data_IF_384903023244
#
_entry.id   IF_384903023244
#
_cell.length_a   1.000
_cell.length_b   1.000
_cell.length_c   1.000
_cell.angle_alpha   90.00
_cell.angle_beta   90.00
_cell.angle_gamma   90.00
#
_symmetry.space_group_name_H-M   'P 1'
#
loop_
_entity.id
_entity.type
_entity.pdbx_description
1 polymer ?
#
# COMPACT_ATOMS: atom_id res chain seq x y z
N UNK A 1 -26.52 -21.92 -2.84
CA UNK A 1 -27.16 -21.19 -3.28
C UNK A 1 -26.15 -20.02 -3.06
N UNK A 2 -25.75 -19.33 -3.94
CA UNK A 2 -25.45 -19.50 -5.43
C UNK A 2 -24.52 -19.32 -5.89
N UNK A 3 -24.01 -20.47 -6.81
CA UNK A 3 -22.89 -19.79 -8.16
C UNK A 3 -23.60 -18.81 -8.94
N UNK A 4 -23.40 -17.54 -8.74
CA UNK A 4 -23.29 -16.39 -9.83
C UNK A 4 -21.44 -16.71 -10.06
N UNK A 5 -21.46 -17.41 -11.38
CA UNK A 5 -20.04 -17.30 -12.32
C UNK A 5 -19.98 -16.01 -12.60
N UNK A 6 -18.57 -15.36 -12.56
CA UNK A 6 -18.83 -14.18 -13.47
C UNK A 6 -19.26 -13.83 -15.04
N UNK A 7 -20.38 -12.81 -14.34
CA UNK A 7 -20.86 -12.99 -15.97
C UNK A 7 -20.05 -12.23 -17.15
N UNK A 8 -19.50 -12.70 -18.25
CA UNK A 8 -19.14 -11.49 -19.14
C UNK A 8 -19.67 -10.27 -19.49
N UNK A 9 -19.83 -9.07 -18.75
CA UNK A 9 -20.56 -7.98 -18.85
C UNK A 9 -19.90 -7.27 -19.95
N UNK A 10 -20.21 -7.42 -21.57
CA UNK A 10 -20.23 -6.74 -22.87
C UNK A 10 -20.58 -7.18 -23.74
N UNK A 11 -21.33 -6.49 -24.27
CA UNK A 11 -21.63 -6.49 -26.48
C UNK A 11 -20.61 -6.42 -27.16
N UNK A 12 -19.05 -6.18 -26.00
CA UNK A 12 -17.91 -5.96 -26.87
C UNK A 12 -16.49 -6.91 -26.41
N UNK A 13 -16.53 -8.40 -27.06
CA UNK A 13 -15.65 -8.86 -26.42
C UNK A 13 -14.14 -8.10 -26.09
N UNK A 14 -13.42 -8.05 -25.32
CA UNK A 14 -12.04 -7.58 -25.11
C UNK A 14 -10.78 -8.32 -25.15
N UNK A 15 -10.26 -7.67 -25.59
CA UNK A 15 -8.90 -8.55 -26.19
C UNK A 15 -7.29 -7.89 -25.69
N UNK A 16 -6.82 -8.46 -25.21
CA UNK A 16 -5.50 -8.40 -24.77
C UNK A 16 -4.51 -8.51 -26.34
N UNK A 17 -3.61 -7.34 -26.34
CA UNK A 17 -3.01 -7.02 -27.24
C UNK A 17 -1.10 -7.03 -26.89
N UNK A 18 -0.39 -7.85 -27.05
CA UNK A 18 1.02 -7.26 -26.84
C UNK A 18 1.11 -6.23 -28.05
N UNK A 19 1.92 -5.17 -27.69
CA UNK A 19 2.60 -4.31 -28.66
C UNK A 19 3.86 -4.16 -27.63
N UNK A 20 4.82 -2.74 -28.84
CA UNK A 20 5.85 -1.82 -28.49
C UNK A 20 5.51 -1.09 -27.11
N UNK A 21 6.47 -0.68 -26.33
CA UNK A 21 6.03 0.10 -25.45
C UNK A 21 5.26 0.83 -25.73
N UNK A 22 4.22 1.70 -24.72
CA UNK A 22 3.17 2.82 -25.69
C UNK A 22 3.53 3.94 -25.54
N UNK A 23 4.78 4.48 -24.22
CA UNK A 23 5.42 5.59 -24.43
C UNK A 23 6.90 5.21 -23.89
N UNK A 24 8.04 6.12 -23.95
CA UNK A 24 9.28 6.00 -23.73
C UNK A 24 9.72 5.84 -22.54
N UNK A 25 8.35 6.84 -21.26
CA UNK A 25 8.58 7.06 -19.88
C UNK A 25 8.20 5.26 -19.34
N UNK A 26 7.93 4.72 -19.96
CA UNK A 26 8.31 3.06 -19.13
C UNK A 26 9.06 2.54 -19.33
N UNK A 27 10.19 2.65 -20.12
CA UNK A 27 11.69 2.39 -19.84
C UNK A 27 12.36 3.26 -19.12
N UNK A 28 12.13 4.76 -19.03
CA UNK A 28 12.36 5.73 -17.80
C UNK A 28 11.78 5.11 -16.72
N UNK A 29 10.95 4.68 -16.36
CA UNK A 29 10.26 4.55 -15.35
C UNK A 29 11.38 2.91 -14.79
N UNK A 30 11.72 2.19 -15.38
CA UNK A 30 12.56 0.95 -15.20
C UNK A 30 13.63 1.41 -14.83
N UNK A 31 14.28 2.49 -15.47
CA UNK A 31 16.14 3.08 -15.14
C UNK A 31 15.73 3.53 -13.92
N UNK A 32 14.58 4.33 -13.61
CA UNK A 32 14.05 5.03 -12.39
C UNK A 32 14.16 4.22 -11.04
N UNK A 33 13.85 2.95 -11.29
CA UNK A 33 13.27 2.14 -10.19
C UNK A 33 14.98 1.17 -10.37
N UNK A 34 15.71 1.11 -11.22
CA UNK A 34 16.97 0.48 -10.98
C UNK A 34 16.74 -1.07 -11.61
N UNK A 35 15.45 -1.35 -12.70
CA UNK A 35 15.42 -2.77 -12.79
C UNK A 35 15.14 -3.27 -14.30
N UNK A 36 16.12 -4.00 -14.58
CA UNK A 36 16.53 -4.45 -16.08
C UNK A 36 15.34 -5.68 -16.14
N UNK A 37 14.63 -5.55 -17.37
CA UNK A 37 13.79 -6.94 -17.09
C UNK A 37 14.47 -7.75 -18.55
N UNK A 38 15.55 -7.19 -18.96
CA UNK A 38 16.38 -7.66 -20.32
C UNK A 38 17.39 -8.62 -19.69
N UNK A 39 17.64 -8.57 -18.56
CA UNK A 39 18.43 -9.02 -17.75
C UNK A 39 18.67 -11.03 -18.22
N UNK A 40 18.02 -11.14 -18.35
CA UNK A 40 17.42 -13.06 -18.81
C UNK A 40 17.27 -13.71 -17.78
N UNK A 41 16.89 -12.83 -16.13
CA UNK A 41 16.27 -13.66 -15.22
C UNK A 41 14.38 -13.52 -15.19
N UNK A 42 14.16 -13.44 -16.56
CA UNK A 42 12.64 -12.95 -16.27
C UNK A 42 11.78 -14.12 -17.28
N UNK A 43 11.16 -14.98 -17.01
CA UNK A 43 10.27 -16.10 -17.78
C UNK A 43 9.56 -15.30 -19.03
N UNK A 44 9.39 -16.00 -20.03
CA UNK A 44 8.93 -16.18 -20.96
C UNK A 44 7.08 -15.61 -20.41
N UNK A 45 6.50 -14.53 -20.92
CA UNK A 45 5.03 -14.35 -20.31
C UNK A 45 5.08 -13.89 -19.31
N UNK A 46 5.91 -13.12 -18.72
CA UNK A 46 5.86 -12.19 -17.16
C UNK A 46 5.18 -11.35 -17.61
N UNK A 47 4.34 -10.90 -17.18
CA UNK A 47 3.48 -9.41 -16.30
C UNK A 47 3.27 -8.84 -15.11
N UNK A 48 3.66 -7.77 -15.30
CA UNK A 48 3.72 -6.66 -14.25
C UNK A 48 3.34 -5.73 -14.24
N UNK A 49 3.14 -4.44 -13.28
CA UNK A 49 2.09 -3.16 -13.74
C UNK A 49 3.14 -1.98 -13.50
N UNK A 50 3.36 -0.83 -14.66
CA UNK A 50 3.79 0.22 -14.20
C UNK A 50 2.62 1.17 -13.76
N UNK A 51 2.94 2.27 -12.85
CA UNK A 51 2.01 3.35 -12.23
C UNK A 51 2.52 4.70 -12.75
N UNK A 52 2.59 4.82 -13.60
CA UNK A 52 3.46 6.06 -14.17
C UNK A 52 2.23 7.43 -13.62
N UNK A 53 0.94 7.27 -13.39
CA UNK A 53 0.21 7.76 -12.82
C UNK A 53 0.57 8.53 -11.54
N UNK A 54 0.87 7.54 -10.92
CA UNK A 54 1.65 7.59 -9.20
C UNK A 54 2.70 8.55 -9.13
N UNK A 55 3.72 8.81 -10.73
CA UNK A 55 4.68 9.41 -10.42
C UNK A 55 4.65 10.74 -10.58
N UNK A 56 3.21 10.89 -11.59
CA UNK A 56 2.85 12.28 -11.82
C UNK A 56 1.80 12.77 -10.26
N UNK A 57 1.61 12.24 -9.77
CA UNK A 57 0.66 12.87 -8.25
C UNK A 57 1.85 12.91 -7.85
N UNK A 58 2.80 12.45 -7.28
CA UNK A 58 3.80 12.48 -6.59
C UNK A 58 4.76 14.57 -6.93
N UNK A 59 4.39 14.38 -7.90
CA UNK A 59 5.35 15.50 -9.11
C UNK A 59 4.29 16.80 -8.51
N UNK A 60 2.85 16.45 -8.51
CA UNK A 60 1.79 17.08 -8.11
C UNK A 60 1.19 17.67 -6.75
N UNK A 61 1.90 17.25 -5.81
CA UNK A 61 1.83 16.84 -4.23
C UNK A 61 2.80 18.17 -4.26
N UNK A 62 4.61 17.98 -4.52
CA UNK A 62 5.36 18.56 -4.06
C UNK A 62 5.68 19.60 -4.69
N UNK A 63 4.93 20.35 -5.51
CA UNK A 63 4.71 21.27 -6.68
C UNK A 63 4.07 22.12 -5.12
N UNK A 64 2.97 21.41 -4.36
CA UNK A 64 1.83 22.12 -3.27
C UNK A 64 3.04 22.25 -2.32
N UNK A 65 3.24 21.68 -1.58
CA UNK A 65 4.09 21.54 -0.60
C UNK A 65 5.00 22.03 -0.65
N UNK A 66 5.22 23.15 0.33
CA UNK A 66 6.08 23.93 0.65
C UNK A 66 6.79 23.97 1.41
N UNK A 67 6.36 23.20 3.07
CA UNK A 67 7.16 23.24 3.85
C UNK A 67 6.16 22.00 4.59
N UNK A 68 6.95 20.81 5.38
CA UNK A 68 6.14 19.72 6.01
C UNK A 68 6.58 18.63 5.47
N UNK A 69 5.64 17.36 5.69
CA UNK A 69 6.19 15.52 5.51
C UNK A 69 4.42 15.55 4.51
N UNK A 70 4.94 14.63 3.51
CA UNK A 70 4.23 13.77 3.15
C UNK A 70 4.33 12.55 3.54
N UNK A 71 3.22 12.09 3.57
CA UNK A 71 2.70 10.50 4.69
C UNK A 71 2.15 9.44 3.88
N UNK A 72 2.79 8.29 2.61
CA UNK A 72 2.31 7.40 2.22
C UNK A 72 2.15 6.32 2.81
N UNK A 73 0.82 5.67 3.07
CA UNK A 73 0.49 4.58 3.78
C UNK A 73 -0.29 3.80 2.57
N UNK A 74 -0.06 2.42 2.00
CA UNK A 74 -0.49 1.51 1.02
C UNK A 74 0.09 0.57 0.95
N UNK A 75 -0.54 -1.34 0.77
CA UNK A 75 -0.24 -2.12 0.23
C UNK A 75 0.94 -2.20 -0.95
N UNK A 76 2.10 -2.48 -0.76
CA UNK A 76 3.08 -2.57 -1.71
C UNK A 76 4.36 -2.87 -0.98
N UNK A 77 5.57 -2.64 -2.33
CA UNK A 77 6.59 -3.38 -2.08
C UNK A 77 7.91 -2.25 -2.36
N UNK A 78 8.85 -2.80 -2.22
CA UNK A 78 10.05 -2.04 -3.30
C UNK A 78 10.41 -2.79 -4.54
N UNK A 79 11.17 -1.79 -5.62
CA UNK A 79 10.94 -2.37 -6.66
C UNK A 79 11.48 -3.58 -7.17
N UNK A 80 12.88 -4.37 -6.04
CA UNK A 80 13.22 -5.29 -6.20
C UNK A 80 12.31 -6.57 -5.52
N UNK A 81 11.50 -6.57 -4.78
CA UNK A 81 10.44 -7.62 -4.61
C UNK A 81 8.79 -7.09 -5.00
N UNK A 82 8.76 -6.01 -6.01
CA UNK A 82 7.64 -5.37 -6.76
C UNK A 82 7.58 -6.66 -8.40
N UNK A 83 8.93 -6.57 -8.51
CA UNK A 83 9.66 -7.10 -9.78
C UNK A 83 10.44 -8.19 -9.74
N UNK A 84 10.15 -9.12 -8.48
CA UNK A 84 10.46 -10.62 -8.71
C UNK A 84 10.44 -11.53 -10.13
N UNK A 85 11.36 -12.53 -10.37
CA UNK A 85 11.26 -13.07 -11.35
C UNK A 85 9.77 -14.04 -11.41
N UNK A 86 9.49 -14.58 -9.98
CA UNK A 86 8.64 -15.53 -9.68
C UNK A 86 7.54 -15.15 -9.56
N UNK A 87 7.11 -13.33 -9.69
CA UNK A 87 6.34 -12.75 -9.69
C UNK A 87 5.75 -12.29 -10.98
N UNK A 88 5.75 -13.40 -11.98
CA UNK A 88 5.54 -13.07 -13.21
C UNK A 88 4.00 -13.24 -13.56
N UNK A 89 3.15 -12.75 -12.34
CA UNK A 89 1.60 -11.89 -12.59
C UNK A 89 1.34 -11.77 -12.29
N UNK A 90 2.11 -10.12 -12.02
CA UNK A 90 1.90 -9.05 -11.24
C UNK A 90 1.51 -9.07 -10.13
N UNK A 91 0.13 -7.90 -9.70
CA UNK A 91 0.08 -7.60 -8.53
C UNK A 91 -1.45 -7.14 -9.22
N UNK A 92 -2.30 -6.91 -9.94
CA UNK A 92 -3.08 -6.63 -10.08
C UNK A 92 -4.18 -7.63 -9.58
N UNK A 93 -5.43 -7.13 -8.55
CA UNK A 93 -6.49 -7.67 -7.92
C UNK A 93 -7.48 -6.55 -8.37
N UNK A 94 -9.05 -7.61 -8.47
CA UNK A 94 -10.07 -6.88 -8.59
C UNK A 94 -11.24 -7.14 -7.97
N UNK A 95 -12.00 -6.37 -7.44
CA UNK A 95 -12.74 -6.86 -6.09
C UNK A 95 -14.15 -6.40 -6.27
N UNK A 96 -15.20 -7.23 -6.29
CA UNK A 96 -16.68 -7.55 -6.65
C UNK A 96 -17.64 -8.35 -5.79
N UNK A 97 -18.30 -7.76 -4.84
CA UNK A 97 -19.03 -8.05 -4.29
C UNK A 97 -18.38 -8.97 -2.76
N UNK A 98 -17.35 -8.27 -2.19
CA UNK A 98 -16.46 -9.21 -1.21
C UNK A 98 -15.68 -10.81 -1.86
N UNK A 99 -16.07 -10.60 -3.34
CA UNK A 99 -15.08 -11.80 -3.98
C UNK A 99 -13.43 -11.08 -4.84
N UNK A 100 -12.75 -11.60 -4.81
CA UNK A 100 -11.18 -11.63 -5.08
C UNK A 100 -11.01 -12.10 -6.41
N UNK A 101 -10.17 -11.76 -7.32
CA UNK A 101 -9.66 -12.84 -8.82
C UNK A 101 -8.91 -11.25 -9.23
N UNK A 102 -8.64 -11.85 -10.30
CA UNK A 102 -7.42 -10.78 -11.25
C UNK A 102 -7.77 -10.83 -12.34
N UNK A 103 -9.26 -11.22 -12.84
CA UNK A 103 -9.26 -11.14 -14.16
C UNK A 103 -10.09 -9.20 -14.46
N UNK A 104 -9.36 -8.10 -14.72
CA UNK A 104 -10.41 -7.33 -14.94
C UNK A 104 -11.43 -6.88 -15.62
N UNK A 105 -11.43 -7.41 -16.72
CA UNK A 105 -12.35 -8.02 -17.96
C UNK A 105 -13.85 -8.77 -17.87
N UNK A 106 -13.93 -9.18 -16.20
CA UNK A 106 -15.47 -9.82 -16.31
C UNK A 106 -16.86 -8.58 -15.72
N UNK A 107 -16.48 -7.53 -14.60
CA UNK A 107 -17.30 -6.80 -14.39
C UNK A 107 -17.05 -5.53 -15.03
N UNK A 108 -17.01 -4.73 -16.18
CA UNK A 108 -16.48 -3.62 -16.11
C UNK A 108 -17.27 -2.51 -15.52
N UNK A 109 -16.40 -2.06 -15.53
CA UNK A 109 -17.56 -0.63 -14.64
C UNK A 109 -18.09 -0.87 -12.94
N UNK A 110 -18.11 -2.21 -12.98
CA UNK A 110 -18.88 -2.64 -11.43
C UNK A 110 -17.70 -3.08 -10.54
N UNK A 111 -16.75 -3.47 -10.77
CA UNK A 111 -15.77 -4.09 -9.96
C UNK A 111 -14.45 -3.30 -9.40
N UNK A 112 -13.90 -2.89 -8.53
CA UNK A 112 -12.80 -2.11 -7.75
C UNK A 112 -11.67 -3.38 -8.61
N UNK A 113 -10.56 -1.85 -8.98
CA UNK A 113 -8.94 -2.53 -10.12
C UNK A 113 -8.02 -2.30 -9.04
N UNK A 114 -7.06 -2.24 -8.54
CA UNK A 114 -6.25 -2.42 -8.16
C UNK A 114 -5.11 -2.65 -7.93
N UNK A 115 -3.31 -2.46 -7.54
CA UNK A 115 -2.55 -3.17 -7.88
C UNK A 115 -1.29 -2.84 -6.91
N UNK A 116 -0.72 -3.49 -6.13
CA UNK A 116 0.24 -2.77 -5.26
C UNK A 116 0.82 -1.48 -5.35
N UNK A 117 1.60 -0.91 -4.73
CA UNK A 117 1.99 0.40 -4.56
C UNK A 117 4.00 0.14 -5.03
N UNK A 118 4.58 0.58 -5.54
CA UNK A 118 5.97 0.54 -5.90
C UNK A 118 6.92 1.64 -5.17
N UNK A 119 7.09 1.26 -3.56
CA UNK A 119 7.23 2.53 -2.85
C UNK A 119 8.72 2.66 -3.50
N UNK A 120 9.63 2.19 -4.00
CA UNK A 120 10.91 2.05 -4.62
C UNK A 120 10.67 3.93 -5.50
N UNK A 121 9.06 3.33 -6.51
CA UNK A 121 9.33 4.30 -7.43
C UNK A 121 8.67 5.93 -7.04
N UNK A 122 7.50 5.73 -6.13
CA UNK A 122 7.27 6.88 -5.22
C UNK A 122 8.24 7.42 -3.99
N UNK A 123 9.31 7.01 -3.79
CA UNK A 123 10.65 7.43 -2.88
C UNK A 123 11.89 8.04 -4.34
N UNK A 124 11.97 7.63 -4.97
CA UNK A 124 13.08 7.77 -6.20
C UNK A 124 12.27 9.55 -6.76
N UNK A 125 10.87 9.20 -7.17
CA UNK A 125 10.44 10.17 -8.20
C UNK A 125 9.81 11.47 -6.70
N UNK A 126 9.71 11.46 -5.88
CA UNK A 126 9.78 12.24 -4.95
C UNK A 126 11.28 13.04 -4.73
N UNK A 127 12.48 12.14 -4.65
CA UNK A 127 13.64 12.65 -4.49
C UNK A 127 14.19 13.47 -5.97
N UNK A 128 13.48 13.20 -6.81
CA UNK A 128 13.45 14.14 -8.31
C UNK A 128 12.73 15.37 -7.95
N UNK A 129 11.40 15.28 -7.35
CA UNK A 129 10.68 16.59 -6.92
C UNK A 129 11.32 17.54 -5.94
N UNK A 130 12.29 17.08 -5.30
CA UNK A 130 12.66 18.11 -3.98
C UNK A 130 12.16 17.72 -2.62
N UNK A 131 11.53 16.46 -2.66
CA UNK A 131 11.16 15.77 -1.66
C UNK A 131 12.29 15.17 -0.85
N UNK A 132 12.75 15.12 0.13
CA UNK A 132 13.55 14.09 1.22
C UNK A 132 12.85 12.56 1.57
N UNK A 133 13.68 11.44 1.59
CA UNK A 133 12.96 10.33 2.21
C UNK A 133 13.86 10.73 3.50
N UNK A 134 12.33 10.64 4.90
CA UNK A 134 12.42 10.70 6.19
C UNK A 134 12.60 9.07 6.61
N UNK A 135 11.73 8.32 6.24
CA UNK A 135 11.94 6.41 6.33
C UNK A 135 11.13 5.82 5.37
N UNK A 136 10.96 4.58 5.90
CA UNK A 136 9.90 3.34 4.90
C UNK A 136 9.59 2.76 6.63
N UNK A 137 8.55 2.26 6.58
CA UNK A 137 8.56 0.74 7.55
C UNK A 137 7.05 0.25 7.38
N UNK A 138 6.97 -0.62 8.26
CA UNK A 138 5.23 -1.16 8.08
C UNK A 138 4.67 -0.85 8.64
N UNK A 139 3.47 -0.74 8.17
CA UNK A 139 2.29 -0.42 9.35
C UNK A 139 2.08 -0.81 10.65
N UNK A 140 2.29 -1.74 10.83
CA UNK A 140 2.25 -2.21 12.33
C UNK A 140 3.36 -1.93 13.45
N UNK A 141 4.84 -1.79 12.23
CA UNK A 141 6.02 -1.26 13.48
C UNK A 141 5.72 0.13 13.49
N UNK A 142 4.81 1.06 12.60
CA UNK A 142 4.72 2.15 13.00
C UNK A 142 3.42 3.03 13.51
N UNK A 143 2.47 1.82 14.29
CA UNK A 143 1.42 2.39 14.45
C UNK A 143 1.83 1.91 16.29
N UNK A 144 2.53 1.05 16.41
CA UNK A 144 3.18 0.06 17.70
C UNK A 144 4.45 1.65 18.23
N UNK A 145 5.12 1.76 17.46
CA UNK A 145 5.93 2.85 17.48
C UNK A 145 5.12 4.21 18.32
N UNK A 146 3.90 4.32 17.39
CA UNK A 146 3.23 5.64 17.88
C UNK A 146 2.63 5.39 19.49
N UNK A 147 2.37 4.07 20.02
CA UNK A 147 1.92 3.64 21.38
C UNK A 147 0.91 2.93 20.81
N UNK A 148 0.58 2.42 19.90
CA UNK A 148 -0.89 1.01 19.55
C UNK A 148 -0.74 -0.07 20.77
N UNK A 149 0.05 -0.26 20.72
CA UNK A 149 0.36 -1.14 22.28
C UNK A 149 -0.25 -0.85 23.15
N UNK A 150 0.40 0.11 23.99
CA UNK A 150 -0.06 0.29 25.49
C UNK A 150 -1.64 0.91 25.52
N UNK A 151 -1.96 1.45 23.78
CA UNK A 151 -3.68 1.23 23.93
C UNK A 151 -4.43 -0.01 23.68
N UNK A 152 -3.76 -0.58 23.60
CA UNK A 152 -4.26 -2.34 23.34
C UNK A 152 -4.42 -2.95 24.59
N UNK A 153 -2.94 -2.70 25.37
CA UNK A 153 -2.97 -2.65 26.91
C UNK A 153 -3.78 -2.10 27.61
N UNK A 154 -4.32 -1.25 27.77
CA UNK A 154 -4.89 -0.40 28.24
C UNK A 154 -6.28 -0.75 28.39
N UNK A 155 -6.97 -1.40 27.16
CA UNK A 155 -8.17 -1.71 26.57
C UNK A 155 -8.36 -3.37 27.40
N UNK A 156 -7.22 -4.14 27.68
CA UNK A 156 -6.86 -5.41 27.98
C UNK A 156 -7.16 -5.06 29.63
N UNK A 157 -6.63 -4.33 30.40
CA UNK A 157 -6.81 -3.98 31.74
C UNK A 157 -8.03 -3.16 32.90
N UNK A 158 -8.81 -2.52 30.77
CA UNK A 158 -10.34 -2.32 31.28
C UNK A 158 -10.80 -3.23 31.42
N UNK A 159 -10.62 -4.45 30.62
CA UNK A 159 -11.90 -5.37 30.50
C UNK A 159 -11.51 -6.20 31.73
N UNK A 160 -9.98 -6.90 32.74
CA UNK A 160 -10.22 -7.06 33.48
C UNK A 160 -10.65 -6.73 34.85
N UNK A 161 -10.73 -5.40 34.77
CA UNK A 161 -11.24 -4.25 36.47
C UNK A 161 -12.20 -4.34 36.46
N UNK A 162 -13.32 -4.18 34.72
CA UNK A 162 -14.75 -4.17 34.77
C UNK A 162 -15.33 -5.74 35.29
N UNK A 163 -14.59 -6.52 34.72
CA UNK A 163 -14.81 -7.99 35.40
C UNK A 163 -15.58 -8.39 36.38
N UNK A 164 -15.07 -7.57 37.32
CA UNK A 164 -15.12 -7.32 39.06
C UNK A 164 -16.09 -6.04 39.31
N UNK A 165 -16.56 -5.49 38.71
CA UNK A 165 -17.26 -4.35 39.13
C UNK A 165 -18.61 -4.18 37.97
N UNK A 166 -19.81 -4.76 38.05
CA UNK A 166 -21.01 -5.18 37.20
C UNK A 166 -21.04 -3.91 35.97
N UNK A 167 -20.26 -4.23 34.80
CA UNK A 167 -20.21 -3.77 33.49
C UNK A 167 -21.61 -4.16 32.69
N UNK A 168 -22.19 -3.56 31.75
CA UNK A 168 -23.36 -3.59 31.43
C UNK A 168 -22.73 -5.05 29.58
N UNK A 169 -23.40 -5.81 29.81
CA UNK A 169 -22.84 -6.59 28.60
C UNK A 169 -22.39 -6.27 26.96
N UNK A 170 -23.32 -4.87 26.68
CA UNK A 170 -23.00 -4.30 25.87
C UNK A 170 -21.08 -3.29 25.96
N UNK A 171 -21.23 -3.02 27.33
CA UNK A 171 -20.30 -2.23 27.14
C UNK A 171 -18.62 -2.86 26.95
N UNK A 172 -18.61 -4.19 27.53
CA UNK A 172 -17.83 -5.95 26.99
C UNK A 172 -17.57 -5.79 25.69
N UNK A 173 -18.74 -5.86 24.74
CA UNK A 173 -18.87 -6.47 23.65
C UNK A 173 -18.11 -5.32 22.45
N UNK A 174 -18.58 -4.08 23.18
CA UNK A 174 -17.74 -2.75 22.68
C UNK A 174 -16.49 -2.65 22.19
N UNK A 175 -15.85 -3.18 23.85
CA UNK A 175 -14.44 -3.02 24.23
C UNK A 175 -14.06 -4.18 23.24
N UNK A 176 -14.32 -5.15 23.37
CA UNK A 176 -13.76 -6.53 22.53
C UNK A 176 -13.77 -5.90 20.95
N UNK A 177 -14.69 -5.43 20.30
CA UNK A 177 -14.87 -5.42 19.09
C UNK A 177 -13.56 -4.10 18.57
N UNK A 178 -13.51 -2.65 19.51
CA UNK A 178 -12.36 -1.73 19.43
C UNK A 178 -11.22 -2.73 19.15
N UNK A 179 -10.90 -3.56 20.20
CA UNK A 179 -10.16 -4.26 20.83
C UNK A 179 -9.59 -5.03 19.08
N UNK A 180 -10.86 -6.18 18.31
CA UNK A 180 -10.60 -6.18 17.22
C UNK A 180 -9.63 -5.84 16.18
N UNK A 181 -10.53 -4.58 16.16
CA UNK A 181 -10.28 -3.85 14.86
C UNK A 181 -8.71 -3.54 15.11
N UNK A 182 -8.38 -3.04 16.14
CA UNK A 182 -7.10 -2.10 16.33
C UNK A 182 -5.71 -3.46 16.12
N UNK A 183 -6.20 -4.89 16.68
CA UNK A 183 -5.03 -5.96 15.93
C UNK A 183 -5.44 -5.82 14.65
N UNK A 184 -6.59 -5.58 14.02
CA UNK A 184 -6.28 -6.14 12.32
C UNK A 184 -5.21 -4.53 11.72
N UNK A 185 -5.59 -3.70 12.42
CA UNK A 185 -4.06 -2.69 11.96
C UNK A 185 -2.72 -2.90 11.87
N UNK A 186 -2.96 -3.78 12.98
CA UNK A 186 -1.33 -4.58 13.61
C UNK A 186 -0.87 -6.13 12.85
N UNK A 187 -1.78 -6.60 12.13
CA UNK A 187 -1.66 -7.93 11.28
C UNK A 187 -1.37 -7.90 10.11
N UNK A 188 0.11 -8.64 10.82
CA UNK A 188 1.20 -8.48 9.34
C UNK A 188 0.34 -9.14 8.39
N UNK A 189 -0.41 -10.05 8.50
CA UNK A 189 -0.88 -10.99 7.21
C UNK A 189 -2.06 -10.22 6.53
N UNK A 190 -2.42 -8.28 7.36
CA UNK A 190 -3.45 -7.81 6.97
C UNK A 190 -3.09 -6.57 6.57
N UNK A 191 -3.64 -5.50 7.68
CA UNK A 191 -3.20 -4.21 7.32
C UNK A 191 -2.17 -3.87 7.53
N UNK A 192 -1.52 -4.29 8.67
CA UNK A 192 0.00 -4.41 9.83
C UNK A 192 1.59 -4.50 8.40
N UNK A 193 0.78 -5.40 7.21
CA UNK A 193 1.66 -5.72 6.16
C UNK A 193 1.77 -4.60 5.48
N UNK A 194 1.28 -3.11 5.31
CA UNK A 194 1.41 -1.96 4.58
C UNK A 194 2.60 -1.48 5.10
N UNK A 195 2.96 -0.71 3.77
CA UNK A 195 4.07 0.43 3.79
C UNK A 195 3.91 1.30 4.06
N UNK A 196 4.53 2.22 4.92
CA UNK A 196 4.55 3.89 5.23
C UNK A 196 5.36 4.28 5.03
N UNK A 197 5.76 5.04 3.74
CA UNK A 197 6.92 5.93 3.10
C UNK A 197 6.38 7.44 3.97
N UNK A 198 7.75 7.98 4.34
CA UNK A 198 7.23 9.31 4.99
C UNK A 198 8.45 10.32 4.32
N UNK A 199 7.93 11.25 3.38
CA UNK A 199 9.02 12.30 2.75
C UNK A 199 8.78 13.67 3.65
N UNK A 200 9.74 14.59 3.31
CA UNK A 200 10.17 15.99 4.05
C UNK A 200 10.10 16.91 2.81
N UNK A 201 9.75 18.03 2.99
CA UNK A 201 10.04 18.81 1.95
C UNK A 201 10.66 20.41 2.94
N UNK A 202 10.87 21.56 2.76
CA UNK A 202 10.92 22.86 3.09
C UNK A 202 11.57 22.89 4.70
N UNK A 203 12.06 21.59 5.27
CA UNK A 203 12.64 21.87 6.79
C UNK A 203 13.85 21.83 6.69
N UNK A 204 14.14 22.59 7.84
CA UNK A 204 15.64 23.55 8.30
C UNK A 204 16.00 21.81 8.71
N UNK A 205 18.02 22.24 8.34
CA UNK A 205 18.75 21.15 9.38
C UNK A 205 18.11 20.77 10.58
N UNK A 206 18.18 21.52 11.73
CA UNK A 206 17.77 21.08 12.92
C UNK A 206 16.22 20.20 12.67
N UNK A 207 15.43 20.94 12.05
CA UNK A 207 14.16 20.16 12.24
C UNK A 207 14.23 18.84 11.00
N UNK A 208 14.99 18.49 10.59
CA UNK A 208 15.38 17.54 9.86
C UNK A 208 15.82 16.21 10.54
N UNK A 209 16.65 16.59 11.91
CA UNK A 209 17.02 15.84 12.81
C UNK A 209 16.03 15.32 13.79
N UNK A 210 15.14 16.13 13.90
CA UNK A 210 14.16 15.63 14.83
C UNK A 210 13.52 13.87 14.14
N UNK A 211 13.89 12.72 15.29
CA UNK A 211 13.41 12.03 14.91
C UNK A 211 12.09 11.73 14.84
N UNK A 212 11.23 11.19 14.10
CA UNK A 212 9.77 11.39 14.19
C UNK A 212 9.49 9.20 15.11
N UNK A 213 8.36 10.13 15.86
CA UNK A 213 8.40 8.84 16.73
C UNK A 213 7.60 7.26 15.97
N UNK A 214 7.19 7.82 14.77
CA UNK A 214 6.38 6.51 14.45
C UNK A 214 7.46 6.28 13.32
N UNK A 215 8.84 6.63 13.41
CA UNK A 215 10.12 5.82 12.71
C UNK A 215 11.40 5.29 13.27
N UNK A 216 10.79 5.56 14.49
CA UNK A 216 11.61 5.20 16.14
C UNK A 216 11.34 3.58 16.42
N UNK A 217 12.40 2.84 15.86
CA UNK A 217 12.11 1.15 16.29
C UNK A 217 13.25 1.02 17.40
#
# INVERSE_FOLDING_TARGET
PDSQSPIPNSQFPLQEVTDTPSTPRLKEYFDLVGIDLFSGAYPDGYRSEVNLAALDWINNVAKRLQRGFLLTIDYGYSAERYYLPARHQGTLQCYYQHRHHDDPYWNVGQQDITAHVNFTALERQGELCGLQKVGFTKQALFLMALGLGNRLTALSAFDEVRGQAIATGKDVLTIMQRRQVLHQLIDPMGLGGFGVLVQSKGLTEEEGKIELKGLVG
#
